data_IF_710641691474
#
_entry.id   IF_710641691474
#
_cell.length_a   1.000
_cell.length_b   1.000
_cell.length_c   1.000
_cell.angle_alpha   90.00
_cell.angle_beta   90.00
_cell.angle_gamma   90.00
#
_symmetry.space_group_name_H-M   'P 1'
#
loop_
_entity.id
_entity.type
_entity.pdbx_description
1 polymer ?
#
# COMPACT_ATOMS: atom_id res chain seq x y z
N UNK A 1 17.94 -1.88 -10.43
CA UNK A 1 16.62 -2.91 -10.33
C UNK A 1 16.60 -3.69 -11.05
N UNK A 2 16.21 -5.02 -10.13
CA UNK A 2 16.56 -6.22 -10.74
C UNK A 2 15.15 -6.76 -11.55
N UNK A 3 13.80 -6.07 -11.02
CA UNK A 3 12.81 -6.38 -11.35
C UNK A 3 12.03 -5.37 -11.88
N UNK A 4 11.61 -5.78 -13.18
CA UNK A 4 10.25 -4.32 -13.43
C UNK A 4 9.14 -4.62 -13.92
N UNK A 5 7.95 -4.35 -13.35
CA UNK A 5 6.49 -4.16 -13.61
C UNK A 5 6.21 -4.31 -15.30
N UNK A 6 5.47 -5.04 -15.86
CA UNK A 6 4.87 -4.97 -17.29
C UNK A 6 3.43 -4.71 -16.89
N UNK A 7 3.23 -3.67 -17.78
CA UNK A 7 1.85 -3.22 -17.12
C UNK A 7 1.14 -3.52 -18.70
N UNK A 8 -0.26 -3.60 -18.95
CA UNK A 8 -0.85 -3.50 -20.00
C UNK A 8 -1.30 -1.67 -20.24
N UNK A 9 -2.45 -0.68 -21.11
CA UNK A 9 -2.48 0.23 -21.11
C UNK A 9 -3.36 1.13 -20.04
N UNK A 10 -3.68 0.15 -19.60
CA UNK A 10 -4.94 0.88 -18.64
C UNK A 10 -4.39 0.47 -17.41
N UNK A 11 -2.81 0.29 -16.77
CA UNK A 11 -1.60 0.41 -16.13
C UNK A 11 -2.17 -0.82 -14.74
N UNK A 12 -3.33 -2.27 -15.37
CA UNK A 12 -3.21 -3.36 -15.11
C UNK A 12 -2.25 -4.22 -15.01
N UNK A 13 -1.40 -4.75 -13.80
CA UNK A 13 -0.27 -5.86 -13.77
C UNK A 13 -0.86 -6.74 -14.43
N UNK A 14 0.28 -6.64 -15.39
CA UNK A 14 0.05 -7.93 -16.20
C UNK A 14 1.67 -9.48 -15.65
N UNK A 15 2.32 -8.33 -15.54
CA UNK A 15 3.67 -9.54 -15.25
C UNK A 15 4.53 -8.96 -14.72
N UNK A 16 6.07 -9.89 -14.22
CA UNK A 16 7.24 -9.66 -13.77
C UNK A 16 7.94 -9.84 -14.60
N UNK A 17 9.41 -9.03 -15.05
CA UNK A 17 10.48 -9.38 -15.73
C UNK A 17 11.55 -8.76 -14.62
N UNK A 18 13.02 -9.89 -14.53
CA UNK A 18 13.78 -10.12 -13.73
C UNK A 18 14.94 -10.24 -14.82
N UNK A 19 15.92 -9.26 -14.51
CA UNK A 19 17.30 -9.73 -14.99
C UNK A 19 17.72 -11.42 -15.31
N UNK A 20 17.62 -12.02 -15.05
CA UNK A 20 17.44 -13.27 -15.35
C UNK A 20 16.43 -13.98 -16.15
N UNK A 21 15.64 -13.11 -16.52
CA UNK A 21 14.70 -13.60 -17.61
C UNK A 21 14.97 -13.01 -18.64
N UNK A 22 15.58 -11.93 -18.95
CA UNK A 22 16.35 -11.57 -19.50
C UNK A 22 17.51 -12.35 -20.57
N UNK A 23 18.84 -12.26 -18.78
CA UNK A 23 20.06 -12.97 -19.19
C UNK A 23 19.56 -14.55 -19.96
N UNK A 24 18.47 -15.24 -19.90
CA UNK A 24 17.65 -16.11 -19.90
C UNK A 24 17.72 -16.21 -21.59
N UNK A 25 16.79 -15.05 -21.98
CA UNK A 25 16.41 -14.62 -23.53
C UNK A 25 17.66 -14.56 -23.94
N UNK A 26 18.64 -13.74 -23.89
CA UNK A 26 19.99 -13.60 -24.17
C UNK A 26 20.82 -15.13 -24.11
N UNK A 27 20.67 -15.83 -23.96
CA UNK A 27 21.55 -17.05 -23.82
C UNK A 27 20.82 -18.68 -24.72
N UNK A 28 19.28 -18.20 -25.18
CA UNK A 28 19.03 -18.89 -26.03
C UNK A 28 18.97 -18.41 -27.44
N UNK A 29 20.26 -17.84 -27.89
CA UNK A 29 20.57 -17.48 -29.21
C UNK A 29 20.26 -18.77 -30.41
N UNK A 30 20.81 -19.68 -29.94
CA UNK A 30 20.29 -21.33 -30.57
C UNK A 30 18.77 -21.91 -31.14
N UNK A 31 17.86 -21.57 -30.24
CA UNK A 31 16.83 -21.42 -30.85
C UNK A 31 15.70 -20.06 -32.16
N UNK A 32 16.18 -20.94 -33.37
CA UNK A 32 15.79 -20.49 -34.67
C UNK A 32 14.06 -20.53 -33.94
N UNK A 33 13.44 -21.00 -33.70
CA UNK A 33 12.11 -20.86 -33.90
C UNK A 33 11.21 -19.72 -32.92
N UNK A 34 12.33 -18.69 -31.82
CA UNK A 34 11.82 -18.44 -31.04
C UNK A 34 10.77 -17.18 -31.51
N UNK A 35 10.88 -16.70 -32.75
CA UNK A 35 10.03 -15.44 -32.99
C UNK A 35 8.16 -16.39 -33.23
N UNK A 36 8.40 -17.77 -33.77
CA UNK A 36 7.45 -17.80 -34.35
C UNK A 36 7.00 -18.49 -32.45
N UNK A 37 7.36 -19.22 -31.43
CA UNK A 37 6.26 -19.63 -30.49
C UNK A 37 6.24 -18.36 -29.21
N UNK A 38 7.28 -17.02 -29.45
CA UNK A 38 6.97 -15.74 -29.08
C UNK A 38 5.79 -14.85 -29.24
N UNK A 39 5.59 -15.78 -30.88
CA UNK A 39 4.43 -15.08 -31.91
C UNK A 39 4.68 -13.46 -32.13
N UNK A 40 5.84 -12.95 -32.42
CA UNK A 40 6.64 -11.76 -32.27
C UNK A 40 5.76 -11.07 -33.47
N UNK A 41 5.58 -10.44 -33.66
CA UNK A 41 5.03 -9.05 -35.18
C UNK A 41 6.18 -8.63 -35.33
N UNK A 42 5.82 -8.26 -37.26
CA UNK A 42 6.78 -8.00 -37.56
C UNK A 42 7.11 -6.58 -37.30
N UNK A 43 6.42 -5.56 -36.59
CA UNK A 43 6.66 -4.63 -36.25
C UNK A 43 7.53 -4.77 -35.13
N UNK A 44 7.74 -5.49 -33.79
CA UNK A 44 8.86 -5.73 -33.22
C UNK A 44 10.44 -5.63 -33.58
N UNK A 45 10.06 -6.68 -34.90
CA UNK A 45 11.29 -6.92 -35.70
C UNK A 45 11.46 -5.22 -36.91
N UNK A 46 10.78 -4.56 -36.78
CA UNK A 46 11.43 -3.92 -38.05
C UNK A 46 11.84 -2.79 -36.92
N UNK A 47 11.29 -2.71 -35.78
CA UNK A 47 11.88 -1.61 -34.51
C UNK A 47 12.78 -2.02 -34.13
N UNK A 48 13.37 -3.08 -34.04
CA UNK A 48 14.55 -3.85 -33.29
C UNK A 48 15.56 -3.94 -34.12
N UNK A 49 15.03 -3.99 -35.57
CA UNK A 49 16.60 -3.93 -36.63
C UNK A 49 16.55 -2.71 -37.27
N UNK A 50 15.35 -1.58 -36.93
CA UNK A 50 16.14 -0.35 -37.57
C UNK A 50 15.45 -0.51 -39.02
N UNK A 51 14.87 -1.08 -39.07
CA UNK A 51 14.04 -1.64 -40.55
C UNK A 51 13.04 -0.97 -41.27
N UNK A 52 12.70 -1.19 -42.49
CA UNK A 52 11.67 -0.88 -43.14
C UNK A 52 10.96 -1.61 -43.82
N UNK A 53 9.38 -2.13 -43.77
CA UNK A 53 8.72 -3.09 -44.68
C UNK A 53 8.38 -2.61 -45.98
N UNK A 54 8.84 -3.56 -46.79
CA UNK A 54 8.75 -3.13 -48.59
C UNK A 54 7.68 -3.71 -48.77
N UNK A 55 7.43 -5.40 -48.72
CA UNK A 55 6.28 -5.41 -48.83
C UNK A 55 5.48 -6.13 -47.72
N UNK A 56 4.15 -6.40 -47.40
CA UNK A 56 3.32 -7.25 -46.34
C UNK A 56 2.85 -6.25 -45.58
N UNK A 57 1.92 -6.58 -44.27
CA UNK A 57 1.63 -6.09 -43.18
C UNK A 57 2.68 -6.13 -42.07
N UNK A 58 2.69 -4.86 -41.08
CA UNK A 58 3.77 -4.77 -40.26
C UNK A 58 3.11 -5.12 -38.93
N UNK A 59 1.86 -5.08 -39.04
CA UNK A 59 1.05 -6.12 -37.61
C UNK A 59 0.69 -7.79 -38.06
N UNK A 60 1.45 -8.11 -38.62
CA UNK A 60 1.43 -9.82 -39.26
C UNK A 60 2.49 -10.17 -38.44
N UNK A 61 1.92 -11.69 -37.57
CA UNK A 61 2.63 -12.28 -36.97
C UNK A 61 3.35 -13.22 -36.83
N UNK A 62 4.55 -13.70 -36.99
CA UNK A 62 5.02 -14.65 -36.71
C UNK A 62 4.55 -16.18 -36.45
N UNK A 63 4.03 -16.82 -37.14
CA UNK A 63 3.06 -18.35 -36.36
C UNK A 63 3.79 -19.52 -36.52
N UNK A 64 4.73 -19.81 -37.16
CA UNK A 64 5.31 -20.90 -37.78
C UNK A 64 6.81 -20.68 -38.27
N UNK A 65 7.99 -21.35 -38.47
CA UNK A 65 8.56 -21.22 -39.28
C UNK A 65 10.37 -21.14 -38.19
N UNK A 66 11.57 -21.07 -38.62
CA UNK A 66 12.16 -20.92 -38.21
C UNK A 66 13.44 -19.51 -39.08
N UNK A 67 14.90 -19.16 -38.32
CA UNK A 67 15.53 -18.31 -38.61
C UNK A 67 16.87 -19.00 -39.08
N UNK A 68 16.74 -18.55 -40.55
CA UNK A 68 17.55 -18.83 -41.83
C UNK A 68 18.55 -17.32 -41.86
N UNK A 69 20.23 -17.90 -41.72
CA UNK A 69 21.28 -16.85 -42.47
C UNK A 69 21.21 -16.95 -43.89
N UNK A 70 20.74 -16.93 -45.01
CA UNK A 70 21.20 -17.22 -46.21
C UNK A 70 22.17 -16.78 -46.89
N UNK A 71 23.82 -17.07 -45.92
CA UNK A 71 24.42 -16.95 -46.78
C UNK A 71 25.63 -17.68 -47.79
N UNK A 72 24.64 -19.00 -47.85
CA UNK A 72 25.03 -20.19 -48.90
C UNK A 72 24.77 -19.66 -50.43
N UNK A 73 25.04 -20.55 -50.98
CA UNK A 73 24.69 -20.69 -52.83
C UNK A 73 22.63 -21.04 -52.28
N UNK A 74 22.13 -20.80 -53.78
CA UNK A 74 20.92 -21.29 -53.74
C UNK A 74 20.50 -22.62 -53.69
N UNK A 75 21.01 -23.05 -54.37
CA UNK A 75 21.20 -25.04 -54.25
C UNK A 75 20.79 -25.41 -52.24
N UNK A 76 22.11 -24.56 -51.61
CA UNK A 76 21.72 -25.27 -50.59
C UNK A 76 20.89 -24.40 -49.25
N UNK A 77 20.46 -23.23 -49.88
CA UNK A 77 19.51 -22.68 -49.20
C UNK A 77 18.08 -23.00 -49.66
N UNK A 78 18.07 -23.24 -50.77
CA UNK A 78 16.53 -24.49 -50.92
C UNK A 78 16.66 -25.45 -50.47
N UNK A 79 17.85 -26.39 -49.94
CA UNK A 79 17.53 -27.62 -49.36
C UNK A 79 17.35 -27.39 -47.72
N UNK A 80 17.36 -26.40 -46.68
CA UNK A 80 17.16 -26.06 -46.08
C UNK A 80 16.21 -25.09 -45.27
N UNK A 81 15.73 -23.89 -46.44
CA UNK A 81 14.61 -23.58 -45.87
C UNK A 81 13.09 -24.20 -46.40
N UNK A 82 12.35 -24.18 -45.30
CA UNK A 82 10.59 -24.74 -45.68
C UNK A 82 10.06 -23.87 -45.49
N UNK A 83 8.86 -23.89 -45.91
CA UNK A 83 7.45 -23.23 -45.83
C UNK A 83 7.11 -22.44 -44.47
N UNK A 84 7.34 -20.88 -44.74
CA UNK A 84 6.89 -19.94 -43.20
C UNK A 84 8.27 -19.63 -42.55
N UNK A 85 9.50 -19.69 -43.02
CA UNK A 85 10.62 -19.88 -42.48
C UNK A 85 10.96 -17.97 -42.38
N UNK A 86 12.32 -17.61 -41.71
CA UNK A 86 12.07 -16.38 -42.11
C UNK A 86 13.79 -16.38 -42.27
N UNK A 87 13.92 -15.94 -43.24
CA UNK A 87 15.19 -15.53 -44.05
C UNK A 87 15.77 -14.28 -44.41
N UNK A 88 17.13 -14.42 -43.79
CA UNK A 88 17.98 -13.20 -43.33
C UNK A 88 18.87 -12.91 -44.85
N UNK A 89 18.97 -12.29 -45.17
CA UNK A 89 19.90 -12.30 -46.87
C UNK A 89 20.39 -10.75 -46.82
N UNK A 90 21.37 -11.30 -48.13
CA UNK A 90 21.70 -9.38 -48.71
C UNK A 90 20.77 -9.50 -50.53
N UNK A 91 21.60 -8.35 -51.13
CA UNK A 91 20.78 -8.24 -52.70
C UNK A 91 20.87 -8.98 -53.67
N UNK A 92 21.41 -10.38 -53.24
CA UNK A 92 21.70 -11.79 -54.04
C UNK A 92 19.92 -12.20 -54.54
N UNK A 93 19.53 -12.02 -56.20
CA UNK A 93 18.52 -12.06 -56.69
C UNK A 93 18.44 -13.21 -56.45
N UNK A 94 19.26 -14.48 -56.85
CA UNK A 94 18.86 -15.53 -56.49
C UNK A 94 18.19 -16.11 -55.28
N UNK A 95 19.31 -15.71 -54.35
CA UNK A 95 18.63 -16.30 -52.61
C UNK A 95 17.37 -15.55 -52.73
N UNK A 96 17.16 -14.22 -52.98
CA UNK A 96 15.65 -13.74 -52.68
C UNK A 96 14.49 -14.63 -53.42
N UNK A 97 15.11 -14.91 -54.61
CA UNK A 97 13.71 -15.68 -55.58
C UNK A 97 13.46 -17.27 -54.92
N UNK A 98 14.92 -18.04 -54.46
CA UNK A 98 14.69 -19.26 -53.90
C UNK A 98 13.55 -19.29 -52.15
N UNK A 99 14.09 -17.85 -51.86
CA UNK A 99 13.50 -18.19 -50.50
C UNK A 99 11.82 -17.77 -50.82
N UNK A 100 11.31 -16.89 -52.09
CA UNK A 100 9.97 -16.67 -52.23
C UNK A 100 9.41 -18.01 -52.55
N UNK A 101 10.10 -18.76 -53.44
CA UNK A 101 9.81 -20.01 -54.13
C UNK A 101 9.61 -21.03 -53.02
N UNK A 102 9.95 -20.86 -51.79
CA UNK A 102 9.91 -22.11 -50.99
C UNK A 102 8.54 -21.14 -49.70
N UNK A 103 8.07 -20.84 -50.25
CA UNK A 103 7.16 -19.74 -49.26
C UNK A 103 7.25 -19.78 -48.08
N UNK A 104 8.64 -18.77 -48.01
CA UNK A 104 9.07 -18.17 -47.13
C UNK A 104 8.23 -17.23 -45.71
N UNK A 105 7.97 -17.01 -44.92
CA UNK A 105 6.66 -16.25 -44.35
C UNK A 105 7.39 -14.48 -44.24
N UNK A 106 8.65 -14.39 -44.31
CA UNK A 106 9.33 -12.98 -44.19
C UNK A 106 10.97 -13.22 -44.78
N UNK A 107 11.15 -12.01 -45.68
CA UNK A 107 12.66 -11.83 -46.01
C UNK A 107 13.27 -10.97 -45.25
N UNK A 108 13.86 -10.75 -44.73
CA UNK A 108 15.07 -9.17 -44.36
C UNK A 108 16.65 -9.27 -45.22
N UNK A 109 16.27 -8.38 -46.01
CA UNK A 109 17.03 -7.86 -46.70
C UNK A 109 18.17 -6.87 -45.81
N UNK A 110 19.31 -7.46 -45.52
CA UNK A 110 20.22 -6.52 -45.07
C UNK A 110 21.07 -5.39 -46.02
N UNK A 111 21.89 -4.48 -44.71
CA UNK A 111 22.79 -3.75 -45.63
C UNK A 111 22.05 -2.81 -45.89
N UNK A 112 20.88 -2.12 -45.78
CA UNK A 112 20.42 -1.05 -46.49
C UNK A 112 20.00 -1.30 -47.92
N UNK A 113 20.46 -2.38 -48.32
CA UNK A 113 20.14 -3.33 -49.81
C UNK A 113 18.69 -3.09 -50.09
N UNK A 114 19.01 -2.43 -51.37
CA UNK A 114 17.36 -1.94 -52.35
C UNK A 114 16.39 -3.45 -52.98
N UNK A 115 15.35 -3.81 -52.68
CA UNK A 115 14.60 -5.06 -53.40
C UNK A 115 14.61 -4.25 -54.32
N UNK A 116 14.59 -5.37 -55.53
CA UNK A 116 14.08 -5.34 -57.12
C UNK A 116 13.29 -4.99 -57.35
N UNK A 117 12.07 -4.37 -58.11
CA UNK A 117 10.87 -4.17 -58.50
C UNK A 117 10.16 -6.00 -58.98
N UNK A 118 10.87 -6.69 -59.63
CA UNK A 118 10.64 -7.87 -59.93
C UNK A 118 10.47 -8.70 -58.79
N UNK A 119 11.50 -8.75 -57.43
CA UNK A 119 11.81 -9.32 -56.25
C UNK A 119 10.11 -9.11 -55.59
N UNK A 120 9.75 -7.56 -56.06
CA UNK A 120 8.61 -6.84 -55.22
C UNK A 120 6.97 -7.48 -55.54
N UNK A 121 7.11 -7.45 -56.61
CA UNK A 121 6.13 -7.97 -57.53
C UNK A 121 5.88 -9.49 -57.18
N UNK A 122 6.71 -10.21 -56.98
CA UNK A 122 6.51 -11.80 -57.37
C UNK A 122 6.64 -12.15 -55.60
N UNK A 123 6.90 -11.24 -54.70
CA UNK A 123 6.29 -11.26 -53.55
C UNK A 123 5.14 -11.13 -52.75
N UNK A 124 4.49 -10.20 -53.82
CA UNK A 124 3.51 -9.77 -53.27
C UNK A 124 2.42 -10.79 -53.63
N UNK A 125 2.43 -11.50 -55.00
CA UNK A 125 1.73 -12.24 -55.56
C UNK A 125 1.42 -13.70 -54.91
N UNK A 126 2.56 -13.53 -54.02
CA UNK A 126 2.90 -14.88 -53.34
C UNK A 126 2.63 -14.99 -51.83
N UNK A 127 2.34 -13.56 -51.34
CA UNK A 127 1.84 -13.39 -50.14
C UNK A 127 3.85 -13.69 -49.26
N UNK A 128 4.61 -13.46 -49.67
CA UNK A 128 5.73 -13.29 -49.24
C UNK A 128 5.92 -11.87 -48.01
N UNK A 129 6.19 -11.55 -46.98
CA UNK A 129 6.32 -10.22 -46.50
C UNK A 129 8.08 -10.16 -46.83
N UNK A 130 8.44 -8.88 -47.36
CA UNK A 130 9.44 -8.17 -47.60
C UNK A 130 10.11 -7.12 -46.26
N UNK A 131 11.08 -6.78 -45.64
CA UNK A 131 12.02 -5.72 -44.69
C UNK A 131 12.78 -5.40 -45.09
N UNK A 132 13.54 -4.56 -44.95
CA UNK A 132 15.02 -4.17 -45.06
C UNK A 132 15.28 -3.94 -43.98
N UNK A 133 16.82 -3.89 -43.66
CA UNK A 133 17.72 -3.79 -42.31
C UNK A 133 18.98 -2.85 -42.53
N UNK A 134 19.21 -2.14 -41.84
CA UNK A 134 20.71 -1.41 -42.07
C UNK A 134 21.75 -2.11 -41.91
N UNK A 135 21.37 -2.80 -41.03
CA UNK A 135 22.58 -3.51 -40.12
C UNK A 135 22.84 -5.01 -41.42
N UNK A 136 24.35 -5.29 -41.02
CA UNK A 136 24.52 -6.94 -41.48
C UNK A 136 23.77 -7.77 -40.95
N UNK A 137 23.88 -9.23 -42.02
CA UNK A 137 23.45 -10.58 -41.49
C UNK A 137 23.51 -10.84 -40.51
N UNK A 138 24.73 -11.04 -39.97
CA UNK A 138 25.44 -11.82 -38.89
C UNK A 138 24.32 -10.55 -37.85
N UNK A 139 24.36 -9.37 -37.71
CA UNK A 139 24.00 -8.51 -36.56
C UNK A 139 22.53 -8.57 -36.31
N UNK A 140 21.91 -8.66 -37.52
CA UNK A 140 20.28 -8.84 -37.94
C UNK A 140 19.87 -10.62 -36.85
N UNK A 141 20.93 -11.50 -37.29
CA UNK A 141 20.92 -12.70 -36.99
C UNK A 141 20.65 -13.19 -35.46
N UNK A 142 21.76 -12.42 -34.29
CA UNK A 142 21.88 -12.17 -33.31
C UNK A 142 20.94 -11.40 -32.68
N UNK A 143 20.26 -10.12 -33.52
CA UNK A 143 19.39 -9.82 -32.71
C UNK A 143 18.03 -9.79 -33.23
N UNK A 144 17.42 -11.09 -33.51
CA UNK A 144 16.26 -12.08 -33.78
C UNK A 144 15.96 -12.06 -32.39
N UNK A 145 16.84 -12.73 -31.80
CA UNK A 145 16.24 -13.65 -29.97
C UNK A 145 15.46 -11.92 -29.16
N UNK A 146 16.06 -11.12 -29.15
CA UNK A 146 15.69 -9.67 -28.77
C UNK A 146 14.44 -9.07 -29.84
N UNK A 147 14.06 -9.53 -30.93
CA UNK A 147 12.98 -8.94 -31.24
C UNK A 147 11.29 -9.91 -30.62
N UNK A 148 11.35 -10.83 -29.94
CA UNK A 148 10.55 -11.26 -29.21
C UNK A 148 9.70 -10.37 -28.32
N UNK A 149 8.87 -9.98 -28.05
CA UNK A 149 7.65 -9.35 -26.93
C UNK A 149 7.83 -9.93 -25.24
N UNK A 150 8.77 -8.60 -24.81
CA UNK A 150 8.33 -8.89 -23.54
C UNK A 150 7.21 -9.89 -22.68
N UNK A 151 6.46 -9.79 -23.22
CA UNK A 151 5.22 -10.73 -22.41
C UNK A 151 5.69 -12.53 -22.81
N UNK A 152 6.80 -12.53 -23.64
CA UNK A 152 6.88 -14.11 -23.86
C UNK A 152 7.51 -14.62 -22.48
N UNK A 153 8.59 -13.75 -22.32
CA UNK A 153 9.65 -14.00 -20.83
C UNK A 153 9.08 -13.72 -19.57
N UNK A 154 8.14 -12.81 -19.66
CA UNK A 154 7.68 -11.98 -18.19
C UNK A 154 6.98 -13.44 -16.70
N UNK A 155 6.99 -13.57 -16.02
CA UNK A 155 6.72 -14.53 -15.30
C UNK A 155 5.09 -13.65 -14.90
N UNK A 156 3.95 -14.28 -15.30
CA UNK A 156 2.73 -13.89 -15.20
C UNK A 156 2.23 -14.62 -13.85
N UNK A 157 1.96 -15.80 -13.41
CA UNK A 157 1.74 -16.95 -12.41
C UNK A 157 2.40 -16.47 -11.10
N UNK A 158 1.37 -16.80 -10.49
CA UNK A 158 2.13 -16.52 -8.78
C UNK A 158 2.89 -15.38 -8.28
N UNK A 159 2.18 -14.40 -8.82
CA UNK A 159 2.79 -13.11 -8.29
C UNK A 159 2.37 -12.65 -7.36
N UNK A 160 3.54 -12.95 -6.00
CA UNK A 160 3.22 -12.35 -5.11
C UNK A 160 3.03 -10.81 -4.72
N UNK A 161 1.90 -10.22 -4.59
CA UNK A 161 1.44 -8.84 -4.81
C UNK A 161 0.65 -8.23 -3.28
N UNK A 162 0.88 -7.05 -3.25
CA UNK A 162 0.06 -6.49 -1.92
C UNK A 162 -0.98 -5.54 -2.47
N UNK A 163 -1.40 -4.75 -1.62
CA UNK A 163 -2.68 -3.34 -1.86
C UNK A 163 -2.03 -2.31 -1.22
N UNK A 164 -2.56 -1.09 -1.30
CA UNK A 164 -2.14 -0.22 -0.47
C UNK A 164 -2.97 -0.11 0.92
N UNK A 165 -3.79 -0.65 0.51
CA UNK A 165 -4.14 -1.15 2.81
C UNK A 165 -3.95 -2.35 3.26
N UNK A 166 -3.16 -2.93 2.51
CA UNK A 166 -2.45 -4.41 3.10
C UNK A 166 -1.38 -3.87 4.55
N UNK A 167 -1.73 -4.22 5.56
CA UNK A 167 -0.66 -3.98 6.72
C UNK A 167 0.38 -3.99 6.77
N UNK A 168 1.67 -3.41 7.08
CA UNK A 168 2.79 -3.69 6.74
C UNK A 168 3.57 -4.23 7.83
N UNK A 169 2.97 -5.40 8.90
CA UNK A 169 2.97 -6.49 9.12
C UNK A 169 2.85 -7.51 8.79
N UNK A 170 1.63 -7.62 7.74
CA UNK A 170 1.83 -8.88 7.32
C UNK A 170 2.44 -8.55 6.01
N UNK A 171 2.81 -7.64 5.08
CA UNK A 171 3.90 -7.78 4.48
C UNK A 171 5.21 -8.11 4.66
N UNK A 172 5.55 -7.82 5.91
CA UNK A 172 6.75 -7.98 7.18
C UNK A 172 6.92 -9.80 6.59
N UNK A 173 5.63 -10.19 7.16
CA UNK A 173 5.76 -11.62 7.21
C UNK A 173 5.62 -12.55 6.35
N UNK A 174 4.70 -11.78 5.18
CA UNK A 174 5.24 -12.73 4.00
C UNK A 174 6.75 -12.46 3.44
N UNK A 175 7.00 -11.63 3.50
CA UNK A 175 8.75 -11.15 3.08
C UNK A 175 9.82 -11.99 3.57
N UNK A 176 8.90 -12.95 5.05
CA UNK A 176 10.57 -13.26 5.78
C UNK A 176 10.68 -14.72 5.46
N UNK A 177 9.25 -15.12 4.86
CA UNK A 177 8.87 -16.48 4.03
C UNK A 177 9.24 -16.82 2.50
N UNK A 178 9.34 -16.00 2.28
CA UNK A 178 10.01 -16.17 0.84
C UNK A 178 11.00 -15.45 -0.01
N UNK A 179 11.96 -15.58 -1.12
CA UNK A 179 13.00 -15.25 -1.09
C UNK A 179 12.55 -14.31 -2.27
N UNK A 180 11.87 -13.55 -2.92
CA UNK A 180 11.59 -12.66 -3.84
C UNK A 180 11.88 -11.07 -3.03
N UNK A 181 12.11 -10.69 -3.88
CA UNK A 181 13.09 -9.15 -3.31
C UNK A 181 12.04 -7.99 -3.39
N UNK A 182 11.03 -7.83 -4.54
CA UNK A 182 10.39 -6.97 -5.08
C UNK A 182 8.94 -7.46 -5.37
N UNK A 183 8.09 -6.51 -4.61
CA UNK A 183 6.72 -7.46 -4.08
C UNK A 183 5.83 -5.71 -4.97
N UNK A 184 5.08 -6.10 -6.44
CA UNK A 184 4.05 -4.86 -6.45
C UNK A 184 2.95 -4.72 -5.88
N UNK A 185 2.80 -3.44 -5.81
CA UNK A 185 1.58 -3.02 -5.10
C UNK A 185 0.62 -2.49 -5.74
N UNK A 186 -0.92 -2.82 -5.60
CA UNK A 186 -1.91 -2.78 -6.85
C UNK A 186 -2.86 -1.86 -5.90
N UNK A 187 -3.63 -0.66 -6.45
CA UNK A 187 -4.75 0.00 -5.67
C UNK A 187 -6.26 -0.76 -5.90
N UNK A 188 -7.04 -0.77 -5.66
CA UNK A 188 -8.18 -1.00 -5.02
C UNK A 188 -8.69 -1.65 -6.53
N UNK A 189 -8.76 -0.89 -7.68
CA UNK A 189 -8.97 -1.27 -8.86
C UNK A 189 -8.13 -2.32 -10.01
N UNK A 190 -7.18 -2.65 -9.36
CA UNK A 190 -6.10 -3.68 -9.51
C UNK A 190 -5.05 -3.31 -10.54
N UNK A 191 -4.62 -1.63 -10.06
CA UNK A 191 -3.76 -0.62 -11.13
C UNK A 191 -2.27 -0.84 -10.59
N UNK A 192 -1.34 -0.43 -11.11
CA UNK A 192 0.18 -0.96 -11.16
C UNK A 192 0.42 0.35 -9.80
N UNK A 193 0.44 0.60 -8.92
CA UNK A 193 1.07 1.89 -8.06
C UNK A 193 2.55 1.98 -7.44
N UNK A 194 3.45 0.70 -7.26
CA UNK A 194 4.45 0.47 -7.27
C UNK A 194 5.05 -0.94 -6.72
N UNK A 195 6.50 -0.90 -6.59
CA UNK A 195 6.42 -1.85 -5.93
C UNK A 195 7.29 -1.70 -4.41
N UNK A 196 7.11 -2.82 -3.64
CA UNK A 196 7.83 -2.56 -2.12
C UNK A 196 8.98 -3.61 -2.06
N UNK A 197 9.81 -3.39 -1.42
CA UNK A 197 10.95 -4.58 -1.16
C UNK A 197 11.61 -4.30 0.12
N UNK A 198 12.34 -5.54 0.92
CA UNK A 198 12.69 -5.62 2.59
C UNK A 198 13.36 -4.05 2.54
N UNK A 199 13.82 -3.71 1.93
CA UNK A 199 14.77 -2.52 2.26
C UNK A 199 13.92 -0.75 2.31
N UNK A 200 12.71 -0.97 1.81
CA UNK A 200 11.64 -0.34 2.04
C UNK A 200 10.84 -0.86 3.59
N UNK A 201 10.86 -1.44 3.85
CA UNK A 201 10.39 -2.00 5.48
C UNK A 201 11.54 -1.35 6.17
N UNK A 202 12.61 -2.08 5.96
CA UNK A 202 13.72 -1.78 7.20
C UNK A 202 13.61 -0.14 7.47
N UNK A 203 13.60 0.34 6.10
CA UNK A 203 13.71 2.13 6.17
C UNK A 203 12.56 2.75 6.84
N UNK A 204 11.14 2.13 7.22
CA UNK A 204 10.28 2.56 7.45
C UNK A 204 10.26 3.85 8.56
N UNK A 205 10.02 4.51 8.85
CA UNK A 205 9.94 4.98 9.74
C UNK A 205 8.89 4.82 10.75
N UNK A 206 9.13 4.90 11.54
CA UNK A 206 7.83 4.74 13.04
C UNK A 206 7.10 5.88 13.06
N UNK A 207 6.21 6.48 13.18
CA UNK A 207 5.18 7.57 13.65
C UNK A 207 5.85 7.64 15.36
N UNK A 208 6.12 8.66 15.46
CA UNK A 208 6.47 9.42 16.57
C UNK A 208 5.51 9.73 17.22
N UNK A 209 5.12 9.58 18.62
CA UNK A 209 3.85 10.05 19.46
C UNK A 209 4.37 10.10 21.24
N UNK A 210 3.47 11.07 21.25
CA UNK A 210 3.29 11.76 22.86
C UNK A 210 2.63 10.72 23.62
N UNK A 211 2.33 10.24 24.43
CA UNK A 211 0.94 9.79 25.13
C UNK A 211 1.36 10.71 26.52
N UNK A 212 -0.56 11.06 26.62
CA UNK A 212 -0.76 11.99 27.49
C UNK A 212 -1.65 10.88 28.30
N UNK A 213 -1.82 11.58 29.61
CA UNK A 213 -3.12 11.17 30.36
C UNK A 213 -3.24 9.60 30.60
N UNK A 214 -2.45 8.93 29.68
CA UNK A 214 -2.32 7.36 29.92
C UNK A 214 -1.14 7.04 30.03
N UNK A 215 -0.67 5.44 30.49
CA UNK A 215 0.42 4.83 30.42
C UNK A 215 0.20 3.34 30.31
N UNK A 216 -1.10 2.67 29.68
CA UNK A 216 -1.22 1.35 29.40
C UNK A 216 -1.40 1.78 28.23
N UNK A 217 -1.37 0.43 27.45
CA UNK A 217 -1.48 -0.39 26.16
C UNK A 217 -2.99 -0.13 25.53
N UNK A 218 -3.58 -0.70 27.27
CA UNK A 218 -4.90 -0.42 26.70
C UNK A 218 -6.25 0.97 26.60
N UNK A 219 -5.54 1.58 26.77
CA UNK A 219 -6.02 3.05 26.30
C UNK A 219 -5.38 3.60 25.49
N UNK A 220 -4.36 3.39 24.87
CA UNK A 220 -3.67 4.03 23.53
C UNK A 220 -4.37 3.87 22.63
N UNK A 221 -4.23 4.63 21.42
CA UNK A 221 -4.57 4.38 20.14
C UNK A 221 -4.26 3.25 19.09
N UNK A 222 -5.27 2.35 18.75
CA UNK A 222 -5.01 1.61 17.99
C UNK A 222 -4.35 1.42 17.04
N UNK A 223 -2.85 0.66 16.75
CA UNK A 223 -1.88 0.52 16.14
C UNK A 223 -0.66 1.29 17.19
N UNK A 224 -0.72 1.73 18.28
CA UNK A 224 0.78 2.14 18.30
C UNK A 224 1.95 1.83 19.04
N UNK A 225 1.53 0.18 19.24
CA UNK A 225 3.01 -0.46 19.18
C UNK A 225 3.69 -0.32 17.73
N UNK A 226 3.30 0.45 16.67
CA UNK A 226 4.36 0.61 15.43
C UNK A 226 4.91 1.63 15.74
N UNK A 227 4.38 2.20 16.65
CA UNK A 227 4.88 4.14 16.48
C UNK A 227 6.16 4.05 17.74
N UNK A 228 7.23 4.63 17.56
CA UNK A 228 8.20 5.22 18.63
C UNK A 228 7.88 6.27 19.80
N UNK A 229 7.37 6.00 21.11
CA UNK A 229 7.32 6.57 22.09
C UNK A 229 8.20 7.22 22.55
N UNK A 230 7.82 8.90 22.16
CA UNK A 230 9.14 9.79 22.55
C UNK A 230 9.02 10.22 24.32
N UNK A 231 7.30 10.61 24.49
CA UNK A 231 7.39 11.12 26.02
C UNK A 231 5.94 10.64 26.78
N UNK A 232 6.20 10.43 27.76
CA UNK A 232 4.91 9.89 28.41
C UNK A 232 4.80 10.98 29.63
N UNK A 233 3.67 12.05 29.67
CA UNK A 233 3.39 12.39 30.56
C UNK A 233 1.83 12.10 31.66
N UNK A 234 1.58 11.56 32.33
CA UNK A 234 0.88 11.27 33.02
C UNK A 234 0.42 11.41 35.00
N UNK A 235 -0.43 11.20 35.21
CA UNK A 235 -0.76 11.60 37.12
C UNK A 235 -1.25 10.43 37.01
N UNK A 236 -1.84 9.06 36.52
CA UNK A 236 -2.11 7.60 37.22
C UNK A 236 -0.87 6.89 37.61
N UNK A 237 -1.73 5.84 37.98
CA UNK A 237 -0.32 5.01 38.16
C UNK A 237 0.50 4.30 37.19
N UNK A 238 1.50 3.83 37.69
CA UNK A 238 1.97 3.12 36.36
C UNK A 238 2.01 1.87 36.04
N UNK A 239 1.31 2.01 35.07
CA UNK A 239 1.17 0.50 33.96
C UNK A 239 1.47 -0.28 33.25
N UNK A 240 1.80 -1.08 32.54
CA UNK A 240 2.07 -2.35 32.08
C UNK A 240 3.27 -2.01 30.60
N UNK A 241 3.25 -0.83 30.82
CA UNK A 241 4.24 0.25 29.16
C UNK A 241 5.47 -0.18 28.97
N UNK A 242 5.77 -1.00 27.69
CA UNK A 242 7.26 -1.57 27.62
C UNK A 242 7.69 -0.59 25.89
N UNK A 243 8.79 -0.07 26.51
CA UNK A 243 9.53 0.90 25.53
C UNK A 243 11.08 0.27 24.97
N UNK A 244 10.79 0.42 23.83
CA UNK A 244 12.48 0.19 22.99
C UNK A 244 13.42 0.53 23.36
N UNK A 245 13.40 1.98 23.36
CA UNK A 245 14.47 2.62 24.05
C UNK A 245 14.28 4.03 25.19
N UNK A 246 15.18 4.66 25.53
CA UNK A 246 14.86 5.66 26.80
C UNK A 246 13.69 6.30 26.44
N UNK A 247 12.49 6.75 27.13
CA UNK A 247 11.71 7.60 27.00
C UNK A 247 11.51 9.10 28.23
N UNK A 248 10.83 9.90 27.79
CA UNK A 248 11.32 11.01 28.98
C UNK A 248 9.18 10.79 29.31
N UNK A 249 9.90 10.11 30.94
CA UNK A 249 8.38 9.95 31.25
C UNK A 249 8.25 10.79 32.56
N UNK A 250 7.19 11.39 32.60
CA UNK A 250 6.94 12.43 33.87
C UNK A 250 5.72 12.22 34.36
N UNK A 251 5.50 12.01 35.23
CA UNK A 251 4.38 11.16 36.29
C UNK A 251 4.69 11.74 37.43
N UNK A 252 3.58 12.34 38.25
CA UNK A 252 3.26 13.22 39.36
C UNK A 252 1.86 13.25 39.76
N UNK A 253 2.11 12.68 41.33
CA UNK A 253 0.87 12.44 42.30
C UNK A 253 -0.31 13.12 42.04
N UNK A 254 -0.92 13.68 41.28
CA UNK A 254 -1.51 15.69 41.18
C UNK A 254 -3.00 15.06 40.66
N UNK A 255 -4.01 15.59 40.58
CA UNK A 255 -4.91 15.44 40.83
C UNK A 255 -5.51 15.47 38.90
N UNK A 256 -4.83 15.98 38.06
CA UNK A 256 -5.04 15.96 36.40
C UNK A 256 -3.47 16.13 35.55
N UNK A 257 -3.70 15.46 34.59
CA UNK A 257 -2.00 16.13 33.71
C UNK A 257 -1.93 17.35 33.45
N UNK A 258 -3.49 17.80 33.23
CA UNK A 258 -3.16 19.92 32.88
C UNK A 258 -2.38 20.05 33.83
N UNK A 259 -2.34 19.84 35.18
CA UNK A 259 -1.35 20.46 36.13
C UNK A 259 0.45 20.36 35.51
N UNK A 260 0.68 19.09 35.31
CA UNK A 260 1.48 18.71 35.23
C UNK A 260 2.14 19.68 33.43
N UNK A 261 1.06 19.24 32.91
CA UNK A 261 1.60 20.40 31.50
C UNK A 261 1.61 21.61 32.01
N UNK A 262 1.10 22.55 32.73
CA UNK A 262 0.95 24.01 33.13
C UNK A 262 2.52 23.69 34.00
N UNK A 263 2.67 22.98 34.44
CA UNK A 263 3.95 23.23 35.26
C UNK A 263 5.29 23.10 34.11
N UNK A 264 5.00 22.24 33.29
CA UNK A 264 6.26 21.80 31.81
C UNK A 264 6.15 23.57 30.77
N UNK A 265 4.61 24.15 31.08
CA UNK A 265 5.00 25.65 30.28
C UNK A 265 6.16 26.52 31.14
N UNK A 266 5.70 26.68 32.34
CA UNK A 266 6.80 27.60 33.07
C UNK A 266 8.33 27.20 32.86
N UNK A 267 8.48 25.42 33.02
CA UNK A 267 9.62 24.83 33.38
C UNK A 267 10.76 25.38 31.85
N UNK A 268 9.23 25.75 30.88
CA UNK A 268 10.12 25.67 29.20
C UNK A 268 10.09 27.45 28.96
N UNK A 269 9.79 28.29 30.33
CA UNK A 269 9.78 29.87 29.60
C UNK A 269 8.37 30.04 28.70
N UNK A 270 7.51 29.16 28.35
CA UNK A 270 6.13 29.72 27.26
C UNK A 270 5.34 29.85 27.88
N UNK A 271 4.95 31.19 27.90
CA UNK A 271 3.47 32.22 28.01
C UNK A 271 2.30 31.12 27.47
N UNK A 272 1.68 30.82 28.49
CA UNK A 272 0.16 30.36 28.36
C UNK A 272 -0.51 30.93 27.98
N UNK A 273 -1.16 30.99 26.30
CA UNK A 273 -2.05 31.53 25.81
C UNK A 273 -3.46 31.50 26.65
N UNK A 274 -4.78 32.84 26.78
CA UNK A 274 -5.75 32.23 27.41
C UNK A 274 -6.81 31.71 27.02
N UNK A 275 -6.62 31.19 25.78
CA UNK A 275 -7.63 29.68 25.73
C UNK A 275 -6.89 28.43 25.55
N UNK A 276 -5.87 28.30 25.29
CA UNK A 276 -5.04 27.22 26.41
C UNK A 276 -5.39 27.11 27.55
N UNK A 277 -5.25 28.50 28.18
CA UNK A 277 -5.47 28.05 30.04
C UNK A 277 -6.28 27.84 29.86
N UNK A 278 -7.80 28.48 29.94
CA UNK A 278 -9.36 27.93 29.55
C UNK A 278 -9.39 26.29 29.28
N UNK A 279 -8.66 25.69 28.29
CA UNK A 279 -8.64 24.21 28.17
C UNK A 279 -8.05 23.51 29.19
N UNK A 280 -7.05 24.10 29.93
CA UNK A 280 -6.08 23.55 30.68
C UNK A 280 -7.06 23.42 32.03
N UNK A 281 -7.39 24.43 32.21
CA UNK A 281 -8.54 24.45 33.39
C UNK A 281 -9.77 24.09 33.58
N UNK A 282 -10.39 23.34 32.23
CA UNK A 282 -11.89 22.62 32.07
C UNK A 282 -11.18 21.42 32.08
N UNK A 283 -9.83 20.93 31.91
CA UNK A 283 -9.48 19.58 32.41
C UNK A 283 -9.35 19.38 33.65
N UNK A 284 -8.50 20.30 34.54
CA UNK A 284 -7.97 20.15 36.02
C UNK A 284 -9.29 19.84 36.73
N UNK A 285 -10.59 21.38 36.18
CA UNK A 285 -12.05 21.56 36.97
C UNK A 285 -12.85 19.50 36.53
N UNK A 286 -13.06 19.22 35.95
CA UNK A 286 -13.18 18.13 35.32
C UNK A 286 -12.58 17.07 36.00
N UNK A 287 -11.35 16.43 35.65
CA UNK A 287 -10.75 15.44 36.89
C UNK A 287 -10.77 15.63 38.37
N UNK A 288 -11.03 17.12 38.57
CA UNK A 288 -10.68 17.23 40.09
C UNK A 288 -12.11 17.28 40.75
N UNK A 289 -13.19 17.38 40.08
CA UNK A 289 -14.81 17.33 40.38
C UNK A 289 -15.29 19.06 40.98
N UNK A 290 -14.30 19.85 40.63
CA UNK A 290 -14.40 21.04 41.30
C UNK A 290 -13.85 21.21 42.74
N UNK A 291 -12.33 20.55 42.75
CA UNK A 291 -11.59 20.58 43.68
C UNK A 291 -12.21 19.59 44.41
N UNK A 292 -13.20 18.85 44.54
CA UNK A 292 -14.16 17.57 45.36
C UNK A 292 -13.61 16.18 45.27
N UNK A 293 -12.76 15.83 43.82
CA UNK A 293 -12.02 14.77 44.35
C UNK A 293 -10.81 14.74 44.92
N UNK A 294 -10.88 13.28 45.69
CA UNK A 294 -10.03 12.73 46.67
C UNK A 294 -8.51 12.64 46.12
N UNK A 295 -8.56 12.80 44.76
CA UNK A 295 -7.22 12.83 44.03
C UNK A 295 -6.40 14.27 43.98
N UNK A 296 -7.99 15.35 43.99
CA UNK A 296 -7.35 16.66 44.18
C UNK A 296 -6.45 16.85 45.25
N UNK A 297 -5.15 17.81 44.28
CA UNK A 297 -3.83 18.51 45.28
C UNK A 297 -4.17 19.86 45.48
N UNK A 298 -3.17 20.45 46.67
CA UNK A 298 -2.90 21.31 46.43
C UNK A 298 -2.52 22.30 45.33
N UNK A 299 -1.32 21.63 44.63
CA UNK A 299 -0.91 22.15 43.54
C UNK A 299 -2.17 22.07 42.47
N UNK A 300 -3.16 21.43 42.14
CA UNK A 300 -4.20 21.59 41.04
C UNK A 300 -5.32 22.65 41.47
N UNK A 301 -5.05 23.15 42.78
CA UNK A 301 -6.24 24.25 42.85
C UNK A 301 -5.32 25.42 42.59
N UNK A 302 -3.91 25.90 43.19
CA UNK A 302 -3.17 26.67 42.58
C UNK A 302 -2.95 26.68 41.35
N UNK A 303 -3.04 25.85 40.86
CA UNK A 303 -2.72 26.05 39.21
C UNK A 303 -4.21 26.18 38.80
N UNK A 304 -5.06 26.30 38.62
CA UNK A 304 -6.44 26.32 38.60
C UNK A 304 -6.77 27.78 38.69
N UNK A 305 -6.60 28.31 39.82
CA UNK A 305 -6.75 29.84 40.04
C UNK A 305 -5.70 30.63 39.16
N UNK A 306 -4.53 30.05 39.14
CA UNK A 306 -3.50 30.95 38.22
C UNK A 306 -4.31 30.83 36.56
N UNK A 307 -4.84 29.74 36.13
CA UNK A 307 -5.06 29.57 35.08
C UNK A 307 -6.70 30.33 34.69
N UNK A 308 -7.15 30.09 35.46
CA UNK A 308 -8.44 31.22 35.90
C UNK A 308 -8.33 32.20 35.61
N UNK A 309 -6.86 33.35 36.31
CA UNK A 309 -6.92 34.37 35.59
C UNK A 309 -6.38 34.72 34.65
N UNK A 310 -5.49 33.96 33.44
CA UNK A 310 -4.90 34.09 32.40
C UNK A 310 -6.35 33.93 31.35
N UNK A 311 -7.16 33.02 31.64
CA UNK A 311 -8.26 32.78 30.51
C UNK A 311 -9.50 33.78 30.72
N UNK A 312 -9.33 34.97 31.93
CA UNK A 312 -10.04 35.61 32.68
C UNK A 312 -11.12 35.02 32.87
N UNK A 313 -11.51 34.53 33.15
CA UNK A 313 -12.76 33.51 33.31
C UNK A 313 -13.27 33.49 35.10
N UNK A 314 -13.84 33.28 36.17
CA UNK A 314 -14.25 32.64 37.20
C UNK A 314 -14.63 31.37 37.20
N UNK A 315 -14.00 30.72 38.34
CA UNK A 315 -14.21 29.14 38.37
C UNK A 315 -15.47 28.44 38.51
N UNK A 316 -16.02 28.89 39.45
CA UNK A 316 -17.38 28.58 39.58
C UNK A 316 -18.55 28.48 38.49
N UNK A 317 -18.48 29.77 37.98
CA UNK A 317 -19.11 30.02 36.54
C UNK A 317 -18.68 29.24 35.54
N UNK A 318 -17.68 28.97 34.91
CA UNK A 318 -16.77 28.40 34.19
C UNK A 318 -17.38 27.15 34.54
N UNK A 319 -17.35 26.24 35.51
CA UNK A 319 -17.41 25.03 35.73
C UNK A 319 -18.96 24.39 35.73
N UNK A 320 -19.95 25.50 35.84
CA UNK A 320 -21.27 25.18 35.76
C UNK A 320 -21.58 24.81 34.17
N UNK A 321 -21.12 25.67 33.50
CA UNK A 321 -21.32 26.17 31.72
C UNK A 321 -20.85 25.09 31.60
N UNK A 322 -19.76 24.74 31.89
CA UNK A 322 -18.59 23.37 31.05
C UNK A 322 -19.60 21.93 31.33
N UNK A 323 -19.92 22.14 32.84
CA UNK A 323 -20.81 20.77 33.20
C UNK A 323 -22.40 20.17 32.46
N UNK A 324 -22.67 21.67 32.78
CA UNK A 324 -24.19 21.74 31.95
C UNK A 324 -24.03 21.48 30.19
N UNK A 325 -23.12 22.10 29.65
CA UNK A 325 -22.76 21.62 28.45
C UNK A 325 -22.66 20.32 27.86
N UNK A 326 -22.17 19.46 29.07
CA UNK A 326 -21.44 17.79 28.95
C UNK A 326 -22.79 17.15 29.53
N UNK A 327 -23.64 17.22 30.14
CA UNK A 327 -24.91 17.16 30.70
C UNK A 327 -26.28 17.01 29.87
N UNK A 328 -26.29 17.53 28.92
CA UNK A 328 -27.20 17.53 27.82
C UNK A 328 -27.34 16.57 27.64
N UNK A 329 -28.59 16.01 28.16
CA UNK A 329 -29.55 14.83 27.33
C UNK A 329 -29.62 14.72 26.04
N UNK A 330 -30.28 16.18 25.60
CA UNK A 330 -31.07 16.48 24.70
C UNK A 330 -30.79 15.71 23.32
N UNK A 331 -31.65 15.03 22.30
CA UNK A 331 -30.99 14.22 21.57
C UNK A 331 -30.42 13.32 21.32
N UNK A 332 -29.82 12.54 22.72
CA UNK A 332 -29.20 11.22 23.07
C UNK A 332 -30.26 10.13 23.37
N UNK A 333 -30.36 8.63 23.26
CA UNK A 333 -30.74 7.75 23.03
C UNK A 333 -30.73 7.07 24.63
N UNK A 334 -31.24 6.74 25.30
CA UNK A 334 -31.16 5.96 26.72
C UNK A 334 -29.58 4.69 26.76
N UNK A 335 -29.32 4.55 24.98
CA UNK A 335 -28.47 3.70 25.49
C UNK A 335 -26.55 3.93 24.84
N UNK A 336 -27.05 5.49 24.14
CA UNK A 336 -25.80 6.55 23.85
C UNK A 336 -25.56 6.76 25.32
N UNK A 337 -26.23 7.38 26.36
CA UNK A 337 -25.92 7.59 28.05
C UNK A 337 -25.42 6.64 28.54
N UNK A 338 -26.03 5.54 28.25
CA UNK A 338 -25.37 4.19 29.33
C UNK A 338 -24.24 3.49 28.83
N UNK A 339 -23.90 4.01 27.43
CA UNK A 339 -22.83 3.14 26.83
C UNK A 339 -21.11 4.69 27.13
N UNK A 340 -21.61 5.57 27.95
CA UNK A 340 -20.78 6.64 27.36
C UNK A 340 -19.64 6.60 28.26
N UNK A 341 -19.62 5.97 29.23
CA UNK A 341 -18.50 5.46 30.70
C UNK A 341 -19.29 4.17 30.94
N UNK A 342 -19.17 3.10 30.39
CA UNK A 342 -19.26 1.67 30.60
C UNK A 342 -18.30 0.79 30.44
N UNK A 343 -17.92 0.36 31.44
CA UNK A 343 -16.50 -0.96 31.58
C UNK A 343 -17.22 -1.91 32.03
N UNK A 344 -16.43 -3.09 31.65
CA UNK A 344 -16.74 -4.43 31.68
C UNK A 344 -15.75 -4.73 32.92
N UNK A 345 -16.31 -5.73 34.07
CA UNK A 345 -15.20 -6.36 35.04
C UNK A 345 -15.60 -7.74 35.02
N UNK A 346 -14.52 -8.37 35.52
CA UNK A 346 -14.95 -9.79 35.56
C UNK A 346 -14.69 -9.86 36.70
N UNK A 347 -15.41 -10.97 37.79
CA UNK A 347 -14.86 -11.20 39.12
C UNK A 347 -15.44 -12.90 39.68
N UNK A 348 -14.38 -13.69 39.83
CA UNK A 348 -14.42 -15.05 39.28
C UNK A 348 -14.63 -15.13 37.89
N UNK A 349 -15.80 -16.12 37.55
CA UNK A 349 -16.37 -16.22 36.38
C UNK A 349 -17.43 -15.23 36.00
N UNK A 350 -17.90 -14.60 37.06
CA UNK A 350 -19.06 -13.59 36.85
C UNK A 350 -18.40 -12.21 36.18
N UNK A 351 -19.24 -12.18 34.94
CA UNK A 351 -18.83 -10.82 34.35
C UNK A 351 -19.98 -9.66 34.47
N UNK A 352 -19.40 -8.47 34.73
CA UNK A 352 -20.73 -7.77 34.83
C UNK A 352 -20.49 -6.33 34.76
N UNK A 353 -21.12 -5.42 33.91
CA UNK A 353 -20.86 -3.71 33.49
C UNK A 353 -20.95 -3.32 34.75
N UNK A 354 -19.99 -2.16 34.47
CA UNK A 354 -20.54 -0.82 34.94
C UNK A 354 -20.58 0.22 34.40
N UNK A 355 -21.33 1.30 34.95
CA UNK A 355 -22.14 2.60 33.69
C UNK A 355 -22.11 3.67 34.92
N UNK A 356 -21.10 4.47 34.51
CA UNK A 356 -21.16 5.67 35.84
C UNK A 356 -21.56 6.68 34.81
N UNK A 357 -22.07 8.09 35.45
CA UNK A 357 -22.42 9.13 34.81
C UNK A 357 -22.43 10.26 36.42
N UNK A 358 -21.92 11.80 35.99
CA UNK A 358 -21.96 12.08 36.76
C UNK A 358 -22.51 13.38 36.36
N UNK A 359 -23.39 14.07 37.30
CA UNK A 359 -24.13 15.22 36.66
C UNK A 359 -24.09 16.15 38.35
N UNK A 360 -24.02 17.63 38.15
CA UNK A 360 -23.88 18.46 38.88
C UNK A 360 -25.08 19.31 39.50
N UNK A 361 -26.15 18.88 39.01
CA UNK A 361 -27.40 19.04 39.10
C UNK A 361 -28.57 18.54 39.54
N UNK A 362 -29.18 18.37 40.51
CA UNK A 362 -30.11 17.35 40.99
C UNK A 362 -31.24 17.03 39.94
N UNK A 363 -31.19 17.81 39.32
CA UNK A 363 -32.30 18.16 38.05
C UNK A 363 -32.05 17.02 37.30
N UNK A 364 -30.92 17.06 36.55
CA UNK A 364 -29.86 16.30 35.29
C UNK A 364 -29.95 14.98 35.89
N UNK A 365 -29.79 14.78 37.33
CA UNK A 365 -29.33 13.15 38.02
C UNK A 365 -30.87 12.60 37.31
N UNK A 366 -31.94 13.36 37.93
CA UNK A 366 -33.44 12.82 38.03
C UNK A 366 -33.64 12.38 36.47
N UNK A 367 -33.60 13.32 35.38
CA UNK A 367 -33.72 13.32 34.19
C UNK A 367 -32.50 12.19 33.57
N UNK A 368 -31.72 11.76 34.03
CA UNK A 368 -30.62 10.92 33.83
C UNK A 368 -31.64 9.63 33.48
N UNK A 369 -31.63 9.56 35.61
CA UNK A 369 -32.57 8.13 36.15
C UNK A 369 -33.56 7.96 35.01
N UNK A 370 -34.70 8.76 35.40
CA UNK A 370 -36.14 8.98 34.22
C UNK A 370 -35.77 7.77 32.78
N UNK A 371 -34.47 8.78 32.23
CA UNK A 371 -34.27 8.50 31.03
C UNK A 371 -33.97 6.78 30.79
N UNK A 372 -33.00 6.45 31.61
CA UNK A 372 -32.01 4.92 32.46
C UNK A 372 -32.89 3.86 32.60
N UNK A 373 -33.95 4.60 33.46
CA UNK A 373 -34.64 3.43 34.21
C UNK A 373 -35.05 1.82 33.51
N UNK A 374 -36.18 2.58 32.11
CA UNK A 374 -37.07 1.79 31.22
C UNK A 374 -35.86 0.98 30.77
N UNK A 375 -34.87 1.75 30.22
CA UNK A 375 -33.88 0.94 29.59
C UNK A 375 -32.75 -0.34 29.80
N UNK A 376 -32.74 -0.54 31.18
CA UNK A 376 -32.34 -1.09 32.24
C UNK A 376 -32.82 -2.03 32.61
N UNK A 377 -33.96 -1.97 32.69
CA UNK A 377 -35.08 -2.91 33.10
C UNK A 377 -34.94 -3.66 31.77
N UNK A 378 -35.24 -3.19 30.26
CA UNK A 378 -35.18 -4.11 29.12
C UNK A 378 -34.02 -4.77 29.24
N UNK A 379 -32.54 -3.90 29.23
CA UNK A 379 -31.47 -4.83 29.07
C UNK A 379 -31.47 -6.15 30.31
N UNK A 380 -31.72 -5.91 31.43
CA UNK A 380 -31.66 -6.78 32.49
C UNK A 380 -32.20 -7.78 31.76
N UNK A 381 -33.50 -7.75 31.68
CA UNK A 381 -34.86 -8.67 31.33
C UNK A 381 -34.15 -9.56 30.20
N UNK A 382 -33.70 -9.08 29.39
CA UNK A 382 -32.96 -9.90 27.48
C UNK A 382 -31.77 -10.39 28.04
N UNK A 383 -30.67 -10.11 29.22
CA UNK A 383 -29.40 -10.67 29.70
C UNK A 383 -29.75 -11.75 30.71
N UNK A 384 -31.00 -11.14 31.33
CA UNK A 384 -31.16 -12.66 32.26
C UNK A 384 -31.86 -14.20 31.28
N UNK A 385 -32.78 -13.82 30.85
CA UNK A 385 -33.59 -14.79 29.99
C UNK A 385 -32.62 -15.19 29.15
N UNK A 386 -31.64 -15.12 28.31
CA UNK A 386 -30.56 -16.14 28.02
C UNK A 386 -30.22 -16.47 28.59
N UNK A 387 -30.02 -16.45 29.69
CA UNK A 387 -29.22 -17.48 30.85
C UNK A 387 -30.03 -18.88 31.31
N UNK A 388 -31.57 -18.33 31.03
CA UNK A 388 -32.51 -19.39 31.55
C UNK A 388 -32.91 -20.32 30.42
N UNK A 389 -32.44 -20.17 29.29
CA UNK A 389 -33.08 -21.20 28.00
C UNK A 389 -31.80 -22.20 27.62
N UNK A 390 -30.95 -22.18 28.43
CA UNK A 390 -29.31 -22.84 28.45
C UNK A 390 -29.28 -23.96 29.58
N UNK A 391 -30.46 -23.81 30.66
CA UNK A 391 -30.70 -25.41 31.46
C UNK A 391 -31.79 -26.09 31.07
#
# INVERSE_FOLDING_TARGET
IDTLPVVDADGALEGLITVKDIATANMDVFDTSILAKSRTSYRNILSTLGGEMVVGDEDAVCTTGRVHIGTATSEMLESVVEKGDIVILTNRYESQLCAIEKEASLLIVCNGAKVGRTIQRIAEETGVAIMTAPCDTYAAGKLMSQCAPISYYMTRDDIMKFTLVTPVADVTRVMAKVRHRYFPILDEDGKYCGMVSRRNIINLQKRRIILVDHNEATQAVEGFEQAEILEIIDHHRIGSLETAGPVYFRNQPVGCTATIITQMYDENGVEIRPQIAGLLLAAILSDTLVFRSPTCTPVDVSTAHRLAKIAGVEIDAFASEMFEAGEKLDGKTPEEVFLQDFKVFMCGDIRFGVAQGSYMTRKNLLAAEALLQPYLEAVSYTHLRAHETEL
#
